data_IF_676465302506
#
_entry.id   IF_676465302506
#
_cell.length_a   1.000
_cell.length_b   1.000
_cell.length_c   1.000
_cell.angle_alpha   90.00
_cell.angle_beta   90.00
_cell.angle_gamma   90.00
#
_symmetry.space_group_name_H-M   'P 1'
#
loop_
_entity.id
_entity.type
_entity.pdbx_description
1 polymer ?
#
# COMPACT_ATOMS: atom_id res chain seq x y z
N UNK A 1 1.64 -6.35 66.06
CA UNK A 1 0.47 -7.05 65.00
C UNK A 1 0.52 -6.53 64.00
N UNK A 2 1.19 -6.85 62.78
CA UNK A 2 1.10 -6.19 61.50
C UNK A 2 0.43 -7.22 60.70
N UNK A 3 -0.98 -6.19 60.28
CA UNK A 3 -2.04 -6.94 59.06
C UNK A 3 -1.41 -6.80 57.84
N UNK A 4 -1.35 -7.63 56.99
CA UNK A 4 -1.39 -8.13 55.69
C UNK A 4 -2.01 -6.84 54.57
N UNK A 5 -1.77 -6.05 53.79
CA UNK A 5 -2.91 -5.12 52.57
C UNK A 5 -1.93 -5.53 51.68
N UNK A 6 -2.22 -6.53 50.97
CA UNK A 6 -1.09 -7.20 49.47
C UNK A 6 -2.10 -7.95 48.84
N UNK A 7 -3.47 -7.84 48.74
CA UNK A 7 -3.94 -9.36 48.02
C UNK A 7 -5.01 -8.21 46.89
N UNK A 8 -5.69 -7.07 47.21
CA UNK A 8 -6.83 -6.04 46.51
C UNK A 8 -5.61 -5.60 45.00
N UNK A 9 -4.75 -5.24 45.19
CA UNK A 9 -4.36 -4.68 43.88
C UNK A 9 -3.65 -5.36 42.46
N UNK A 10 -3.17 -6.82 42.81
CA UNK A 10 -3.05 -7.62 42.11
C UNK A 10 -4.05 -7.69 41.19
N UNK A 11 -5.33 -8.30 41.06
CA UNK A 11 -6.21 -8.20 40.58
C UNK A 11 -6.72 -7.53 39.52
N UNK A 12 -6.50 -6.04 39.89
CA UNK A 12 -6.78 -5.04 39.07
C UNK A 12 -6.11 -4.59 37.47
N UNK A 13 -5.08 -5.10 38.45
CA UNK A 13 -4.36 -4.84 36.84
C UNK A 13 -4.29 -6.05 35.47
N UNK A 14 -4.22 -7.14 36.12
CA UNK A 14 -4.61 -8.86 35.02
C UNK A 14 -5.77 -8.24 33.94
N UNK A 15 -6.80 -7.47 34.99
CA UNK A 15 -8.48 -6.93 34.22
C UNK A 15 -8.39 -6.04 33.19
N UNK A 16 -7.30 -5.30 33.25
CA UNK A 16 -6.91 -4.09 32.32
C UNK A 16 -6.21 -4.21 31.25
N UNK A 17 -5.14 -5.37 31.12
CA UNK A 17 -4.32 -5.57 30.31
C UNK A 17 -5.11 -6.88 28.84
N UNK A 18 -6.22 -7.12 29.46
CA UNK A 18 -6.92 -8.50 28.68
C UNK A 18 -7.90 -7.53 27.96
N UNK A 19 -8.74 -6.12 28.26
CA UNK A 19 -9.37 -5.71 27.92
C UNK A 19 -8.60 -4.43 26.57
N UNK A 20 -7.42 -4.07 26.91
CA UNK A 20 -6.88 -3.85 26.07
C UNK A 20 -6.33 -4.39 24.83
N UNK A 21 -6.44 -5.27 24.99
CA UNK A 21 -5.38 -6.40 23.74
C UNK A 21 -6.37 -7.14 22.84
N UNK A 22 -8.00 -6.80 23.61
CA UNK A 22 -9.20 -7.28 22.50
C UNK A 22 -9.88 -6.01 22.20
N UNK A 23 -9.27 -4.94 22.29
CA UNK A 23 -9.84 -3.88 21.63
C UNK A 23 -9.23 -3.70 20.45
N UNK A 24 -7.28 -3.93 20.64
CA UNK A 24 -6.19 -3.69 19.45
C UNK A 24 -6.78 -5.10 18.77
N UNK A 25 -7.18 -6.01 19.16
CA UNK A 25 -7.54 -7.41 18.31
C UNK A 25 -8.68 -6.70 16.97
N UNK A 26 -9.88 -5.83 17.63
CA UNK A 26 -10.95 -5.16 16.84
C UNK A 26 -10.39 -3.98 15.66
N UNK A 27 -9.59 -3.49 16.27
CA UNK A 27 -8.96 -2.20 15.39
C UNK A 27 -8.81 -2.70 14.60
N UNK A 28 -8.02 -3.76 14.11
CA UNK A 28 -7.11 -4.61 13.15
C UNK A 28 -8.15 -5.19 12.23
N UNK A 29 -9.28 -4.88 12.43
CA UNK A 29 -10.29 -5.61 11.30
C UNK A 29 -11.20 -4.42 10.47
N UNK A 30 -11.06 -3.32 10.61
CA UNK A 30 -11.34 -2.10 9.80
C UNK A 30 -10.35 -1.43 9.18
N UNK A 31 -8.90 -1.81 8.71
CA UNK A 31 -8.61 -1.10 7.96
C UNK A 31 -9.05 -0.98 6.32
N UNK A 32 -9.25 -0.19 5.93
CA UNK A 32 -9.85 -0.39 4.18
C UNK A 32 -8.44 -1.40 3.66
N UNK A 33 -9.52 -2.36 2.85
CA UNK A 33 -8.46 -3.46 2.47
C UNK A 33 -8.03 -2.54 1.51
N UNK A 34 -6.25 -2.53 1.11
CA UNK A 34 -5.70 -2.18 0.05
C UNK A 34 -6.21 -3.19 -1.24
N UNK A 35 -7.15 -2.90 -2.28
CA UNK A 35 -7.46 -3.96 -3.84
C UNK A 35 -6.09 -3.84 -4.25
N UNK A 36 -6.05 -5.24 -4.57
CA UNK A 36 -5.30 -5.61 -5.41
C UNK A 36 -5.38 -6.21 -6.54
N UNK A 37 -4.53 -6.60 -8.02
CA UNK A 37 -5.56 -7.39 -8.81
C UNK A 37 -6.26 -8.48 -8.58
N UNK A 38 -7.63 -8.35 -8.88
CA UNK A 38 -8.44 -9.73 -8.51
C UNK A 38 -8.71 -9.53 -9.88
N UNK A 39 -8.33 -10.94 -10.32
CA UNK A 39 -8.68 -11.93 -12.03
C UNK A 39 -9.57 -12.41 -12.07
N UNK A 40 -10.42 -12.71 -13.39
CA UNK A 40 -11.47 -13.25 -13.71
C UNK A 40 -11.57 -14.56 -12.95
N UNK A 41 -12.77 -15.65 -13.41
CA UNK A 41 -12.79 -16.57 -12.50
C UNK A 41 -12.16 -17.83 -13.44
N UNK A 42 -11.31 -17.39 -14.53
CA UNK A 42 -10.75 -18.17 -15.38
C UNK A 42 -9.62 -18.73 -15.08
N UNK A 43 -8.54 -17.50 -14.13
CA UNK A 43 -7.55 -17.93 -13.45
C UNK A 43 -7.50 -17.52 -12.05
N UNK A 44 -6.51 -18.33 -11.23
CA UNK A 44 -6.11 -18.33 -10.14
C UNK A 44 -5.23 -16.80 -9.65
N UNK A 45 -5.32 -16.45 -8.36
CA UNK A 45 -4.28 -15.32 -8.30
C UNK A 45 -2.40 -15.97 -8.03
N UNK A 46 -2.37 -17.54 -8.66
CA UNK A 46 -0.92 -17.78 -8.53
C UNK A 46 -0.76 -17.31 -10.18
N UNK A 47 -1.90 -17.86 -11.30
CA UNK A 47 -1.65 -17.52 -12.59
C UNK A 47 -1.04 -15.68 -12.81
N UNK A 48 -1.42 -15.18 -12.17
CA UNK A 48 -1.51 -13.55 -12.32
C UNK A 48 -0.05 -12.77 -11.53
N UNK A 49 0.68 -13.70 -10.93
CA UNK A 49 2.19 -13.44 -10.09
C UNK A 49 3.09 -13.22 -11.39
N UNK A 50 3.83 -11.55 -11.09
CA UNK A 50 4.14 -11.29 -12.13
C UNK A 50 5.35 -11.88 -11.95
N UNK A 51 6.01 -12.51 -12.98
CA UNK A 51 7.30 -12.99 -12.98
C UNK A 51 8.45 -12.19 -13.07
N UNK A 52 8.74 -11.09 -13.29
CA UNK A 52 9.67 -10.14 -13.64
C UNK A 52 10.31 -10.06 -12.08
N UNK A 53 11.30 -10.21 -11.72
CA UNK A 53 12.05 -10.35 -10.55
C UNK A 53 11.99 -9.07 -10.09
N UNK A 54 12.84 -7.89 -10.44
CA UNK A 54 12.62 -6.71 -9.87
C UNK A 54 11.77 -5.55 -11.05
N UNK A 55 11.29 -4.63 -10.19
CA UNK A 55 10.13 -3.70 -11.10
C UNK A 55 10.29 -2.20 -11.00
N UNK A 56 9.82 -1.31 -10.90
CA UNK A 56 9.69 0.19 -10.68
C UNK A 56 8.10 0.31 -9.71
N UNK A 57 7.23 -0.89 -9.94
CA UNK A 57 6.61 -1.15 -8.90
C UNK A 57 6.58 -1.75 -7.68
N UNK A 58 6.36 -1.22 -6.40
CA UNK A 58 7.06 -1.38 -4.79
C UNK A 58 5.62 -1.98 -4.55
N UNK A 59 6.09 -2.76 -3.36
CA UNK A 59 5.37 -2.66 -2.14
C UNK A 59 5.71 -1.58 -1.27
N UNK A 60 5.16 -0.78 -0.93
CA UNK A 60 5.30 -0.11 0.28
C UNK A 60 4.49 -0.61 1.62
N UNK A 61 5.80 -0.50 2.70
CA UNK A 61 5.23 -1.31 4.19
C UNK A 61 5.79 -0.23 5.07
N UNK A 62 4.84 -0.14 6.18
CA UNK A 62 4.91 0.73 7.03
C UNK A 62 4.70 -0.65 8.35
N UNK A 63 5.75 -0.25 9.35
CA UNK A 63 5.70 -1.20 10.37
C UNK A 63 4.92 -1.09 11.48
N UNK A 64 3.36 -0.30 11.29
CA UNK A 64 2.54 -0.41 12.20
C UNK A 64 1.76 -1.37 11.39
N UNK A 65 2.04 -2.00 10.14
CA UNK A 65 1.57 -2.89 9.54
C UNK A 65 0.18 -2.36 8.08
N UNK A 66 0.56 -1.28 7.67
CA UNK A 66 -0.12 -0.83 6.31
C UNK A 66 0.38 -1.10 5.05
N UNK A 67 -0.18 -1.54 4.39
CA UNK A 67 0.22 -1.88 2.99
C UNK A 67 -0.13 -1.28 1.97
N UNK A 68 0.34 -0.60 0.92
CA UNK A 68 -0.02 0.08 -0.49
C UNK A 68 1.31 -0.40 -1.56
N UNK A 69 0.65 -0.06 -2.61
CA UNK A 69 1.53 -0.05 -3.92
C UNK A 69 2.15 1.25 -4.41
N UNK A 70 2.89 1.57 -4.59
CA UNK A 70 4.05 2.66 -4.67
C UNK A 70 4.67 2.56 -6.50
N UNK A 71 4.94 3.76 -7.33
CA UNK A 71 5.44 3.43 -8.37
C UNK A 71 6.92 4.65 -8.36
N UNK A 72 8.09 4.04 -8.49
CA UNK A 72 9.05 4.96 -8.92
C UNK A 72 9.01 5.42 -10.07
N UNK A 73 9.35 6.62 -10.00
CA UNK A 73 9.26 7.90 -11.26
C UNK A 73 10.52 8.10 -11.71
N UNK A 74 11.46 8.66 -10.32
CA UNK A 74 12.96 8.29 -10.61
C UNK A 74 13.90 7.40 -9.63
N UNK A 75 15.00 7.72 -9.54
CA UNK A 75 15.67 6.59 -8.41
C UNK A 75 15.43 6.66 -6.83
N UNK A 76 15.10 8.42 -7.22
CA UNK A 76 15.27 8.83 -5.33
C UNK A 76 12.94 8.78 -4.70
N UNK A 77 12.00 8.48 -5.91
CA UNK A 77 10.98 9.10 -5.91
C UNK A 77 10.26 7.88 -5.83
N UNK A 78 9.20 7.76 -4.88
CA UNK A 78 8.13 6.68 -5.47
C UNK A 78 6.86 7.41 -5.48
N UNK A 79 5.86 7.54 -6.26
CA UNK A 79 4.40 7.77 -6.28
C UNK A 79 3.48 7.04 -5.87
N UNK A 80 2.58 7.03 -4.73
CA UNK A 80 1.25 6.65 -4.39
C UNK A 80 0.09 7.09 -3.72
N UNK A 81 -0.65 6.36 -3.45
CA UNK A 81 -1.75 6.96 -2.88
C UNK A 81 -1.70 7.64 -1.32
N UNK A 82 -2.25 8.17 -1.24
CA UNK A 82 -2.54 9.44 -0.02
C UNK A 82 -3.00 8.98 1.05
N UNK A 83 -4.22 7.73 1.14
CA UNK A 83 -4.66 7.49 2.41
C UNK A 83 -3.71 6.31 2.95
N UNK A 84 -2.55 5.83 2.40
CA UNK A 84 -1.56 4.90 3.12
C UNK A 84 -0.88 6.02 3.69
N UNK A 85 -0.57 7.32 4.43
CA UNK A 85 0.37 7.99 4.80
C UNK A 85 -0.61 9.24 5.45
N UNK A 86 -1.70 9.36 5.16
CA UNK A 86 -2.86 10.99 5.72
C UNK A 86 -3.30 10.86 7.48
N UNK A 87 -2.64 9.41 7.77
CA UNK A 87 -3.44 9.50 8.89
C UNK A 87 -2.16 10.08 9.87
N UNK A 88 -1.16 10.10 9.94
CA UNK A 88 0.20 10.78 10.39
C UNK A 88 0.54 12.39 10.03
N UNK A 89 1.10 13.11 10.56
CA UNK A 89 2.30 14.20 10.15
C UNK A 89 3.00 13.62 9.28
N UNK A 90 3.49 13.93 8.17
CA UNK A 90 4.43 13.55 7.74
C UNK A 90 5.92 13.42 8.00
N UNK A 91 6.25 14.33 9.23
CA UNK A 91 7.59 14.07 10.06
C UNK A 91 7.45 12.59 10.94
N UNK A 92 6.25 11.89 10.96
CA UNK A 92 6.39 10.83 11.76
C UNK A 92 5.95 9.93 11.38
N UNK A 93 6.52 9.64 9.21
CA UNK A 93 6.95 8.64 8.82
C UNK A 93 8.62 8.83 8.12
N UNK A 94 9.30 9.07 9.14
CA UNK A 94 10.82 8.89 8.84
C UNK A 94 11.37 8.15 10.22
N UNK A 95 12.00 7.20 9.96
CA UNK A 95 13.22 6.66 10.78
C UNK A 95 14.04 7.20 11.28
N UNK A 96 14.57 8.20 10.47
CA UNK A 96 15.67 9.45 11.29
C UNK A 96 15.01 10.33 12.45
N UNK A 97 13.70 10.63 12.16
CA UNK A 97 12.88 11.35 13.60
C UNK A 97 12.60 10.30 14.73
N UNK A 98 12.59 9.18 14.47
CA UNK A 98 11.75 8.16 15.40
C UNK A 98 10.55 7.86 14.77
N UNK A 99 10.06 8.55 13.73
CA UNK A 99 8.74 8.16 13.46
C UNK A 99 8.87 6.66 13.22
N UNK A 100 7.17 6.55 12.60
CA UNK A 100 7.05 4.82 11.54
C UNK A 100 7.68 4.71 10.31
N UNK A 101 8.26 3.53 10.75
CA UNK A 101 9.38 3.25 9.88
C UNK A 101 8.55 3.02 8.14
N UNK A 102 8.84 3.31 7.09
CA UNK A 102 8.06 3.02 6.20
C UNK A 102 9.44 2.41 5.10
N UNK A 103 8.87 1.23 4.41
CA UNK A 103 10.41 1.19 3.24
C UNK A 103 9.27 1.05 1.83
N UNK A 104 9.88 0.89 0.82
CA UNK A 104 9.45 -0.13 -0.43
C UNK A 104 10.31 -1.17 -0.91
N UNK A 105 9.33 -2.36 -1.25
CA UNK A 105 10.35 -3.22 -2.20
C UNK A 105 10.35 -3.62 -3.23
N UNK A 106 10.83 -3.43 -3.93
CA UNK A 106 10.64 -3.74 -5.33
C UNK A 106 10.37 -5.06 -6.46
N UNK A 107 11.22 -6.16 -5.40
CA UNK A 107 10.98 -7.40 -5.82
C UNK A 107 9.61 -8.39 -5.73
N UNK A 108 9.69 -8.90 -6.54
CA UNK A 108 8.09 -9.72 -7.05
C UNK A 108 7.59 -10.29 -5.98
N UNK A 109 8.54 -10.86 -5.64
CA UNK A 109 8.46 -11.08 -3.69
C UNK A 109 9.06 -10.71 -2.69
N UNK A 110 8.10 -9.79 -2.64
CA UNK A 110 8.84 -8.36 -1.40
C UNK A 110 9.20 -9.29 0.07
N UNK A 111 8.72 -10.13 0.52
CA UNK A 111 9.00 -10.92 2.03
C UNK A 111 10.14 -10.81 2.28
N UNK A 112 11.24 -11.70 1.37
CA UNK A 112 12.34 -11.28 2.18
C UNK A 112 13.19 -10.28 2.20
N UNK A 113 12.90 -9.40 1.22
CA UNK A 113 13.51 -8.14 1.59
C UNK A 113 12.50 -7.27 2.81
N UNK A 114 11.47 -7.34 3.06
CA UNK A 114 10.94 -6.42 4.24
C UNK A 114 10.87 -7.39 5.84
N UNK A 115 11.09 -8.61 6.06
CA UNK A 115 12.15 -9.37 6.62
C UNK A 115 13.63 -8.76 7.03
N UNK A 116 14.03 -8.87 6.21
CA UNK A 116 15.50 -8.43 5.91
C UNK A 116 15.62 -6.75 6.71
N UNK A 117 14.82 -6.07 5.92
CA UNK A 117 14.49 -4.37 6.41
C UNK A 117 14.44 -4.12 8.21
N UNK A 118 13.26 -5.20 8.33
CA UNK A 118 12.90 -5.18 9.90
C UNK A 118 13.70 -5.90 10.90
N UNK A 119 14.61 -6.92 10.97
CA UNK A 119 15.60 -7.52 11.07
C UNK A 119 16.64 -6.61 11.43
N UNK A 120 16.91 -5.52 10.61
CA UNK A 120 18.53 -5.17 10.50
C UNK A 120 18.15 -3.65 11.20
N UNK A 121 17.07 -3.49 11.99
CA UNK A 121 16.60 -2.02 12.37
C UNK A 121 16.70 -0.91 11.01
N UNK A 122 15.80 -1.53 10.19
CA UNK A 122 14.94 -0.48 9.18
C UNK A 122 16.29 -0.12 8.30
N UNK A 123 16.79 -0.55 7.76
CA UNK A 123 17.62 0.19 7.13
C UNK A 123 17.75 -0.67 5.12
N UNK A 124 17.98 0.21 4.59
CA UNK A 124 18.19 -0.10 3.06
C UNK A 124 18.84 -1.32 2.84
N UNK A 125 18.40 -2.07 2.20
CA UNK A 125 19.49 -3.33 1.48
C UNK A 125 19.26 -3.47 -0.17
N UNK A 126 19.85 -2.66 -0.73
CA UNK A 126 19.95 -2.79 -2.26
C UNK A 126 20.45 -4.09 -3.15
N UNK A 127 20.62 -5.07 -2.27
CA UNK A 127 20.62 -6.39 -3.18
C UNK A 127 19.55 -7.24 -2.54
N UNK A 128 18.34 -6.56 -1.97
CA UNK A 128 16.81 -7.14 -2.07
C UNK A 128 16.21 -6.38 -2.29
N UNK A 129 16.60 -5.29 -3.03
CA UNK A 129 15.47 -3.96 -3.70
C UNK A 129 14.75 -3.53 -2.50
N UNK A 130 15.32 -3.25 -1.69
CA UNK A 130 14.26 -2.68 -0.72
C UNK A 130 14.89 -1.71 0.39
N UNK A 131 14.25 -0.15 0.22
CA UNK A 131 14.39 0.82 0.21
C UNK A 131 13.82 1.67 1.22
N UNK A 132 14.55 2.11 2.67
CA UNK A 132 14.06 3.29 3.62
C UNK A 132 13.25 4.58 3.05
N UNK A 133 12.32 4.42 3.37
CA UNK A 133 11.99 6.61 3.10
C UNK A 133 12.47 7.34 4.19
N UNK A 134 12.82 8.20 3.63
CA UNK A 134 13.28 9.42 4.26
C UNK A 134 12.54 10.39 4.55
N UNK A 135 11.60 10.67 3.65
CA UNK A 135 10.42 11.77 3.58
C UNK A 135 9.35 11.12 2.91
N UNK A 136 8.17 11.71 3.45
CA UNK A 136 7.05 11.55 2.74
C UNK A 136 6.21 13.09 2.60
N UNK A 137 5.66 13.23 1.11
CA UNK A 137 5.21 14.98 1.23
C UNK A 137 3.49 13.51 0.13
N UNK A 138 1.98 14.03 0.80
CA UNK A 138 1.23 13.86 0.22
C UNK A 138 0.18 15.51 0.17
N UNK A 139 -0.55 15.06 -0.77
CA UNK A 139 -1.43 16.61 -1.67
C UNK A 139 -2.36 17.20 -0.03
N UNK A 140 -2.61 18.01 0.33
CA UNK A 140 -3.26 18.29 1.90
C UNK A 140 -4.79 18.58 1.52
N UNK A 141 -5.47 18.09 0.34
CA UNK A 141 -6.45 18.54 -0.27
C UNK A 141 -6.65 16.40 0.47
N UNK A 142 -6.06 15.69 0.34
CA UNK A 142 -6.05 14.13 0.92
C UNK A 142 -6.53 14.17 2.29
N UNK A 143 -6.47 15.02 3.20
CA UNK A 143 -6.94 15.38 4.31
C UNK A 143 -8.48 15.99 4.94
N UNK A 144 -9.15 16.40 3.78
CA UNK A 144 -10.22 16.89 3.92
C UNK A 144 -11.06 15.64 4.06
N UNK A 145 -12.15 15.85 5.24
CA UNK A 145 -13.09 14.63 5.51
C UNK A 145 -14.48 14.92 4.68
N UNK A 146 -14.64 15.08 3.69
CA UNK A 146 -16.19 14.89 2.55
C UNK A 146 -16.50 13.04 2.74
N UNK A 147 -17.37 12.50 2.64
CA UNK A 147 -17.65 11.54 2.51
C UNK A 147 -16.73 10.40 1.59
N UNK A 148 -16.18 11.18 0.39
CA UNK A 148 -15.62 11.13 -0.79
C UNK A 148 -13.88 11.57 -0.87
N UNK A 149 -13.62 11.59 0.49
CA UNK A 149 -12.01 12.13 1.32
C UNK A 149 -11.21 11.28 0.01
N UNK A 150 -11.42 9.87 0.50
CA UNK A 150 -10.04 8.98 -0.44
C UNK A 150 -10.19 9.57 -2.00
N UNK A 151 -11.06 10.06 -2.69
CA UNK A 151 -10.82 10.38 -3.81
C UNK A 151 -10.26 11.69 -4.44
N UNK A 152 -10.34 12.67 -3.13
CA UNK A 152 -9.63 14.12 -3.93
C UNK A 152 -8.15 14.07 -2.99
N UNK A 153 -7.07 14.76 -3.67
CA UNK A 153 -5.70 14.84 -3.43
C UNK A 153 -5.49 13.58 -2.89
N UNK A 154 -5.90 12.44 -3.65
CA UNK A 154 -5.33 10.67 -2.93
C UNK A 154 -4.04 10.52 -3.37
N UNK A 155 -2.94 11.17 -4.01
CA UNK A 155 -1.52 11.44 -3.93
C UNK A 155 0.02 11.58 -2.83
N UNK A 156 0.59 10.88 -2.44
CA UNK A 156 1.47 10.80 -2.39
C UNK A 156 2.69 10.96 -3.09
N UNK A 157 4.07 11.01 -2.31
CA UNK A 157 5.67 10.74 -3.06
C UNK A 157 5.91 10.94 -1.68
N UNK A 158 6.95 9.72 -1.94
CA UNK A 158 7.97 9.09 -0.84
C UNK A 158 9.36 9.75 -1.23
N UNK A 159 10.29 10.09 -0.33
CA UNK A 159 12.12 10.12 -0.82
C UNK A 159 12.68 9.01 -0.53
N UNK A 160 13.44 8.44 -0.92
CA UNK A 160 13.82 7.07 -0.36
C UNK A 160 15.26 7.48 0.03
N UNK A 161 15.67 6.93 0.79
CA UNK A 161 17.26 7.48 1.89
C UNK A 161 18.08 7.16 0.96
N UNK A 162 18.15 5.92 -0.09
CA UNK A 162 19.38 5.42 -0.92
C UNK A 162 18.38 5.46 -2.58
N UNK A 163 19.48 5.73 -3.55
CA UNK A 163 19.05 5.85 -5.07
C UNK A 163 18.66 4.46 -5.24
N UNK A 164 17.67 3.79 -6.03
CA UNK A 164 17.06 2.70 -6.65
C UNK A 164 17.86 2.36 -7.77
N UNK A 165 19.40 2.49 -8.24
CA UNK A 165 19.52 2.65 -9.31
C UNK A 165 19.57 1.44 -10.18
N UNK A 166 19.47 0.46 -9.43
CA UNK A 166 19.07 -0.88 -10.53
C UNK A 166 17.65 -1.29 -10.17
N UNK A 167 16.62 -0.41 -10.08
CA UNK A 167 15.09 -0.40 -10.26
C UNK A 167 15.11 0.10 -11.46
N UNK A 168 14.15 -0.52 -12.42
CA UNK A 168 13.66 0.31 -13.25
C UNK A 168 12.84 1.61 -12.90
N UNK A 169 12.30 2.66 -13.81
CA UNK A 169 11.46 3.67 -13.28
C UNK A 169 10.54 3.80 -14.16
N UNK A 170 9.49 4.86 -14.06
CA UNK A 170 7.95 4.63 -14.89
C UNK A 170 8.06 6.40 -14.82
N UNK A 171 7.87 6.44 -16.29
CA UNK A 171 7.38 7.97 -17.08
C UNK A 171 5.98 8.21 -16.74
N UNK A 172 5.58 9.09 -16.20
CA UNK A 172 3.98 9.50 -15.89
C UNK A 172 3.96 10.50 -17.04
N UNK A 173 2.40 10.03 -17.58
CA UNK A 173 1.83 10.55 -18.47
C UNK A 173 1.37 12.54 -17.68
N UNK A 174 1.44 13.25 -18.23
CA UNK A 174 1.24 14.63 -18.41
C UNK A 174 0.36 15.13 -18.78
N UNK A 175 -0.13 14.93 -19.74
CA UNK A 175 -1.06 14.88 -20.56
C UNK A 175 -2.42 14.25 -20.45
N UNK A 176 -3.84 14.51 -20.71
CA UNK A 176 -5.15 13.82 -21.00
C UNK A 176 -4.76 12.67 -21.80
N UNK A 177 -5.36 11.68 -21.51
CA UNK A 177 -5.58 10.86 -22.70
C UNK A 177 -6.31 11.44 -23.72
N UNK A 178 -6.72 11.23 -24.59
CA UNK A 178 -7.71 11.06 -25.78
C UNK A 178 -9.12 10.70 -25.20
N UNK A 179 -10.20 10.55 -25.48
CA UNK A 179 -11.50 9.85 -24.98
C UNK A 179 -11.02 9.07 -26.16
N UNK A 180 -11.48 7.12 -25.88
CA UNK A 180 -11.61 6.00 -27.38
C UNK A 180 -12.34 6.94 -27.75
N UNK A 181 -12.14 6.41 -29.42
CA UNK A 181 -12.94 6.74 -30.38
C UNK A 181 -14.41 5.59 -30.04
N UNK A 182 -14.13 4.79 -29.68
CA UNK A 182 -15.64 4.23 -29.50
C UNK A 182 -15.55 2.93 -28.30
N UNK A 183 -16.33 2.65 -27.40
CA UNK A 183 -16.08 1.67 -26.63
C UNK A 183 -16.99 0.92 -26.82
N UNK A 184 -16.90 -0.76 -27.37
CA UNK A 184 -16.99 -1.76 -27.39
C UNK A 184 -17.20 -2.71 -25.85
N UNK A 185 -18.16 -3.04 -25.18
CA UNK A 185 -17.90 -4.05 -24.20
C UNK A 185 -18.07 -5.48 -24.71
N UNK A 186 -17.93 -5.64 -26.08
CA UNK A 186 -18.00 -7.37 -26.01
C UNK A 186 -16.56 -7.18 -26.60
N UNK A 187 -16.22 -6.38 -27.48
CA UNK A 187 -14.56 -6.50 -28.02
C UNK A 187 -13.68 -5.90 -26.91
N UNK A 188 -13.89 -4.97 -25.42
CA UNK A 188 -12.63 -4.62 -25.26
C UNK A 188 -12.26 -3.15 -25.61
N UNK A 189 -12.84 -2.57 -26.69
CA UNK A 189 -12.27 -1.13 -27.02
C UNK A 189 -12.14 -0.11 -26.15
N UNK A 190 -10.61 0.44 -26.28
CA UNK A 190 -10.26 1.20 -25.42
C UNK A 190 -8.49 0.97 -25.44
N UNK A 191 -8.25 1.67 -24.53
CA UNK A 191 -6.33 1.49 -24.13
C UNK A 191 -6.49 0.20 -23.22
N UNK A 192 -5.43 -0.49 -23.87
CA UNK A 192 -4.87 -1.60 -23.77
C UNK A 192 -4.04 -1.35 -22.13
N UNK A 193 -3.99 -1.75 -21.39
CA UNK A 193 -3.18 -1.54 -19.81
C UNK A 193 -2.86 -2.41 -18.78
N UNK A 194 -1.83 -2.99 -18.66
CA UNK A 194 -1.21 -3.15 -17.49
C UNK A 194 -1.47 -2.84 -16.02
N UNK A 195 -2.58 -3.45 -15.30
CA UNK A 195 -2.21 -3.66 -13.89
C UNK A 195 -1.50 -4.21 -13.09
N UNK A 196 -0.80 -3.48 -12.32
CA UNK A 196 0.25 -4.28 -11.63
C UNK A 196 0.52 -3.91 -10.08
N UNK A 197 0.54 -4.29 -8.96
CA UNK A 197 0.34 -4.64 -7.71
C UNK A 197 0.70 -5.38 -6.54
N UNK A 198 0.86 -4.94 -5.35
CA UNK A 198 0.67 -5.98 -4.24
C UNK A 198 -0.79 -5.47 -3.54
N UNK A 199 -1.02 -6.87 -2.46
CA UNK A 199 -2.17 -6.35 -1.85
C UNK A 199 -3.42 -7.64 -1.84
N UNK A 200 -4.38 -7.72 -1.04
CA UNK A 200 -5.32 -8.80 -1.47
C UNK A 200 -5.52 -9.36 -2.75
N UNK A 201 -5.87 -10.45 -3.06
CA UNK A 201 -6.50 -11.09 -4.37
C UNK A 201 -7.65 -11.61 -3.96
N UNK A 202 -8.31 -12.42 -5.23
CA UNK A 202 -9.35 -13.87 -4.85
C UNK A 202 -9.49 -13.96 -6.87
N UNK A 203 -10.97 -13.87 -7.01
CA UNK A 203 -11.38 -14.18 -8.17
C UNK A 203 -12.40 -13.05 -8.42
N UNK A 204 -13.29 -13.22 -9.97
CA UNK A 204 -14.31 -11.98 -10.10
C UNK A 204 -15.61 -12.45 -9.90
N UNK A 205 -15.61 -14.07 -9.09
CA UNK A 205 -16.57 -13.94 -7.98
C UNK A 205 -16.63 -13.89 -6.71
N UNK A 206 -15.32 -14.61 -6.34
CA UNK A 206 -14.79 -14.08 -4.80
C UNK A 206 -14.60 -12.53 -4.20
N UNK A 207 -14.11 -11.44 -5.16
CA UNK A 207 -13.70 -10.61 -5.26
C UNK A 207 -12.16 -10.67 -4.49
N UNK A 208 -12.13 -9.90 -3.60
CA UNK A 208 -10.42 -9.83 -2.63
C UNK A 208 -10.44 -10.18 -1.46
N UNK A 209 -10.82 -12.11 -1.96
CA UNK A 209 -10.87 -12.87 -0.28
C UNK A 209 -9.59 -13.13 0.39
N UNK A 210 -8.77 -13.24 -0.68
CA UNK A 210 -7.24 -13.88 -0.30
C UNK A 210 -6.15 -12.69 0.47
N UNK A 211 -5.57 -13.02 1.11
CA UNK A 211 -5.06 -12.08 1.95
C UNK A 211 -3.81 -11.91 1.64
N UNK A 212 -3.19 -10.88 1.75
CA UNK A 212 -1.50 -10.16 1.23
C UNK A 212 -0.61 -11.60 1.04
N UNK A 213 0.00 -11.53 0.10
CA UNK A 213 1.07 -12.56 0.51
C UNK A 213 2.42 -11.93 0.00
N UNK A 214 2.42 -10.74 -0.35
CA UNK A 214 3.37 -10.06 -0.30
C UNK A 214 4.35 -10.26 -2.08
N UNK A 215 3.70 -10.97 -2.68
CA UNK A 215 3.68 -11.07 -3.74
C UNK A 215 3.64 -10.07 -5.11
N UNK A 216 3.97 -9.64 -6.01
CA UNK A 216 3.40 -8.65 -7.16
C UNK A 216 2.48 -9.67 -8.22
N UNK A 217 1.40 -8.76 -8.19
CA UNK A 217 0.79 -9.21 -9.64
C UNK A 217 0.36 -7.99 -10.64
N UNK A 218 0.43 -9.14 -11.52
CA UNK A 218 0.03 -8.26 -12.78
C UNK A 218 -1.60 -8.81 -14.17
N UNK A 219 -2.53 -8.37 -14.15
CA UNK A 219 -3.39 -8.61 -15.16
C UNK A 219 -3.32 -7.37 -16.25
N UNK A 220 -3.67 -7.76 -17.50
CA UNK A 220 -3.92 -6.65 -18.72
C UNK A 220 -5.42 -6.31 -18.31
N UNK A 221 -6.02 -5.29 -18.40
CA UNK A 221 -7.41 -4.85 -18.70
C UNK A 221 -7.24 -3.62 -19.79
N UNK A 222 -8.91 -3.31 -19.74
CA UNK A 222 -8.87 -2.08 -20.80
C UNK A 222 -9.24 -0.64 -20.19
N UNK A 223 -8.79 0.10 -19.93
CA UNK A 223 -9.43 1.63 -20.26
C UNK A 223 -10.28 2.22 -21.24
N UNK A 224 -11.16 1.83 -20.89
CA UNK A 224 -12.64 2.37 -21.61
C UNK A 224 -13.04 3.70 -21.64
N UNK A 225 -13.14 4.02 -20.62
CA UNK A 225 -13.77 5.54 -20.42
C UNK A 225 -12.82 6.38 -19.57
N UNK A 226 -12.52 7.52 -19.95
CA UNK A 226 -12.73 8.88 -19.02
C UNK A 226 -13.71 9.59 -18.54
N UNK A 227 -14.06 9.52 -17.00
CA UNK A 227 -14.82 10.25 -16.44
C UNK A 227 -14.11 11.31 -15.71
N UNK A 228 -14.91 12.18 -14.98
CA UNK A 228 -14.54 13.27 -14.15
C UNK A 228 -15.25 12.98 -12.95
N UNK A 229 -14.82 13.50 -11.80
CA UNK A 229 -15.30 12.58 -10.29
C UNK A 229 -16.74 13.38 -10.81
N UNK A 230 -16.94 14.50 -11.02
CA UNK A 230 -18.08 15.26 -10.81
C UNK A 230 -19.34 14.44 -11.49
N UNK A 231 -18.83 13.48 -12.69
CA UNK A 231 -19.97 12.19 -13.16
C UNK A 231 -20.28 11.25 -11.87
N UNK A 232 -19.65 11.51 -10.51
CA UNK A 232 -19.71 10.25 -9.66
C UNK A 232 -21.25 10.32 -8.58
N UNK A 233 -20.61 12.07 -8.61
CA UNK A 233 -21.34 12.67 -7.50
C UNK A 233 -23.31 12.64 -8.28
N UNK A 234 -23.56 12.39 -9.37
CA UNK A 234 -24.90 12.89 -10.00
C UNK A 234 -25.71 11.33 -9.92
#
# INVERSE_FOLDING_TARGET
MRIRKNGAEMLARAGRSSLLASVAAAALSIAPAAQAVVPNDNLSPEDIVDGTDVNGVGIMYRDDGFVCTGTLINPRTVIFAAHCVNDLSTPDYSTVNGGVPVAFAFQSDARPGLIDWISNGYRTNTALSVYNVNNIAYHPDSLDPPALSFLYGDVAMATLDTPAADVPTWTMLFSALPAPAAINETTGTGYHVTVTGYGRTGSGTTGNSVGIDFRRKTAENFLGMLGSLDDIDS
#
